data_IF_751902149767
#
_entry.id   IF_751902149767
#
_cell.length_a   1.000
_cell.length_b   1.000
_cell.length_c   1.000
_cell.angle_alpha   90.00
_cell.angle_beta   90.00
_cell.angle_gamma   90.00
#
_symmetry.space_group_name_H-M   'P 1'
#
loop_
_entity.id
_entity.type
_entity.pdbx_description
1 polymer ?
#
# COMPACT_ATOMS: atom_id res chain seq x y z
N UNK A 1 -67.98 23.46 -68.72
CA UNK A 1 -68.63 22.76 -68.05
C UNK A 1 -67.98 21.23 -67.74
N UNK A 2 -67.21 21.29 -66.34
CA UNK A 2 -66.40 20.10 -65.88
C UNK A 2 -64.69 20.41 -65.82
N UNK A 3 -63.36 20.22 -65.15
CA UNK A 3 -64.19 19.75 -63.26
C UNK A 3 -62.83 20.49 -62.82
N UNK A 4 -62.66 20.43 -61.93
CA UNK A 4 -61.51 20.87 -60.49
C UNK A 4 -60.25 19.75 -61.37
N UNK A 5 -59.04 20.80 -60.20
CA UNK A 5 -58.59 19.63 -59.99
C UNK A 5 -57.55 20.37 -59.35
N UNK A 6 -57.18 20.72 -58.13
CA UNK A 6 -56.02 21.35 -56.94
C UNK A 6 -54.10 20.42 -57.18
N UNK A 7 -53.23 20.81 -56.90
CA UNK A 7 -52.15 20.41 -56.52
C UNK A 7 -51.15 21.30 -55.93
N UNK A 8 -50.75 21.57 -54.79
CA UNK A 8 -50.04 22.29 -53.91
C UNK A 8 -48.22 21.52 -54.53
N UNK A 9 -47.52 22.36 -54.23
CA UNK A 9 -46.25 22.18 -54.22
C UNK A 9 -45.59 22.88 -53.50
N UNK A 10 -44.79 22.77 -52.17
CA UNK A 10 -44.19 22.92 -51.29
C UNK A 10 -42.49 23.21 -51.42
N UNK A 11 -41.87 23.66 -51.28
CA UNK A 11 -40.53 24.09 -51.17
C UNK A 11 -40.17 25.54 -51.16
N UNK A 12 -38.62 25.82 -50.28
CA UNK A 12 -37.63 25.15 -49.42
C UNK A 12 -37.31 25.75 -48.45
N UNK A 13 -37.39 25.13 -47.04
CA UNK A 13 -37.02 26.18 -46.07
C UNK A 13 -35.16 25.72 -45.60
N UNK A 14 -34.11 26.48 -45.72
CA UNK A 14 -32.63 26.02 -45.84
C UNK A 14 -32.72 26.23 -44.21
N UNK A 15 -32.51 25.04 -43.73
CA UNK A 15 -31.43 24.70 -42.41
C UNK A 15 -30.24 24.61 -42.08
N UNK A 16 -29.66 25.50 -41.75
CA UNK A 16 -28.26 26.06 -41.35
C UNK A 16 -28.22 24.98 -40.28
N UNK A 17 -27.43 23.69 -41.13
CA UNK A 17 -26.35 23.14 -39.59
C UNK A 17 -25.83 23.81 -38.72
N UNK A 18 -25.48 23.69 -37.61
CA UNK A 18 -24.89 24.01 -37.04
C UNK A 18 -23.76 22.88 -36.51
N UNK A 19 -22.51 23.05 -37.10
CA UNK A 19 -21.87 22.14 -36.81
C UNK A 19 -21.29 22.11 -35.23
N UNK A 20 -21.14 21.31 -34.13
CA UNK A 20 -21.38 21.56 -33.00
C UNK A 20 -19.32 20.70 -32.99
N UNK A 21 -18.08 21.51 -33.15
CA UNK A 21 -16.79 21.46 -32.59
C UNK A 21 -16.88 20.21 -31.49
N UNK A 22 -17.00 19.07 -31.43
CA UNK A 22 -16.61 18.29 -30.51
C UNK A 22 -15.02 18.61 -29.79
N UNK A 23 -15.14 19.79 -28.87
CA UNK A 23 -13.06 19.99 -28.05
C UNK A 23 -13.02 18.81 -27.33
N UNK A 24 -12.27 18.33 -27.94
CA UNK A 24 -11.70 16.97 -26.85
C UNK A 24 -10.59 17.87 -25.97
N UNK A 25 -11.18 18.01 -24.70
CA UNK A 25 -10.14 18.08 -23.56
C UNK A 25 -8.53 17.01 -23.38
N UNK A 26 -8.01 17.89 -23.65
CA UNK A 26 -6.45 16.60 -24.07
C UNK A 26 -5.89 16.71 -22.47
N UNK A 27 -6.60 17.11 -21.65
CA UNK A 27 -6.52 16.89 -20.46
C UNK A 27 -6.39 15.43 -19.48
N UNK A 28 -7.08 14.28 -20.29
CA UNK A 28 -7.37 12.87 -19.46
C UNK A 28 -6.80 12.10 -20.40
N UNK A 29 -5.13 12.19 -21.32
CA UNK A 29 -4.80 10.88 -21.48
C UNK A 29 -4.23 10.02 -20.29
N UNK A 30 -4.76 8.71 -20.43
CA UNK A 30 -4.62 8.06 -19.62
C UNK A 30 -2.90 7.70 -19.38
N UNK A 31 -2.52 8.25 -20.59
CA UNK A 31 -0.92 8.16 -20.46
C UNK A 31 0.23 9.25 -19.80
N UNK A 32 -0.84 10.24 -20.10
CA UNK A 32 -0.21 11.73 -18.64
C UNK A 32 -0.57 11.30 -17.35
N UNK A 33 -2.26 10.64 -16.85
CA UNK A 33 -1.98 10.29 -15.83
C UNK A 33 -1.23 9.69 -14.49
N UNK A 34 -0.72 8.18 -15.81
CA UNK A 34 0.30 7.52 -14.93
C UNK A 34 1.52 7.81 -15.21
N UNK A 35 1.97 8.90 -16.11
CA UNK A 35 3.33 9.61 -15.52
C UNK A 35 3.19 10.41 -14.26
N UNK A 36 2.50 11.55 -14.31
CA UNK A 36 2.18 12.17 -13.10
C UNK A 36 1.60 11.41 -12.25
N UNK A 37 1.20 10.37 -11.31
CA UNK A 37 0.69 10.20 -10.53
C UNK A 37 1.66 8.47 -9.89
N UNK A 38 3.19 8.48 -10.71
CA UNK A 38 3.91 7.15 -10.18
C UNK A 38 4.19 7.12 -9.36
N UNK A 39 5.03 8.71 -8.91
CA UNK A 39 5.79 9.03 -6.96
C UNK A 39 4.16 8.23 -6.30
N UNK A 40 3.23 8.55 -6.40
CA UNK A 40 2.21 9.01 -5.62
C UNK A 40 2.01 7.13 -5.60
N UNK A 41 1.65 6.27 -7.13
CA UNK A 41 1.33 4.85 -6.53
C UNK A 41 2.59 4.44 -6.35
N UNK A 42 3.65 4.63 -6.46
CA UNK A 42 4.94 4.39 -6.13
C UNK A 42 4.69 4.54 -4.28
N UNK A 43 4.48 5.10 -3.87
CA UNK A 43 4.71 5.70 -2.62
C UNK A 43 3.44 5.15 -2.08
N UNK A 44 2.32 4.52 -2.12
CA UNK A 44 1.26 3.94 -1.46
C UNK A 44 1.88 2.60 -1.69
N UNK A 45 2.44 1.80 -2.76
CA UNK A 45 2.65 0.30 -2.95
C UNK A 45 4.19 0.13 -1.44
N UNK A 46 5.10 0.79 -1.41
CA UNK A 46 5.79 0.95 0.43
C UNK A 46 5.00 1.02 1.32
N UNK A 47 4.05 1.89 1.10
CA UNK A 47 3.33 2.12 2.37
C UNK A 47 2.48 0.25 2.46
N UNK A 48 2.13 0.15 1.69
CA UNK A 48 1.54 -1.14 1.88
C UNK A 48 2.40 -2.34 2.31
N UNK A 49 3.88 -2.63 1.44
CA UNK A 49 5.13 -3.17 2.03
C UNK A 49 5.55 -3.28 3.16
N UNK A 50 5.32 -1.86 3.67
CA UNK A 50 5.82 -2.10 5.23
C UNK A 50 5.17 -2.62 6.45
N UNK A 51 3.52 -1.88 5.92
CA UNK A 51 2.10 -2.63 6.78
C UNK A 51 2.76 -4.12 6.68
N UNK A 52 2.56 -4.80 5.78
CA UNK A 52 2.08 -6.11 5.20
C UNK A 52 3.37 -6.66 6.00
N UNK A 53 4.73 -6.12 6.42
CA UNK A 53 6.06 -6.81 6.90
C UNK A 53 5.99 -6.97 8.20
N UNK A 54 5.54 -5.83 8.95
CA UNK A 54 5.29 -5.80 10.08
C UNK A 54 3.98 -6.43 11.14
N UNK A 55 2.86 -6.42 9.72
CA UNK A 55 1.68 -7.17 9.91
C UNK A 55 1.77 -9.06 10.45
N UNK A 56 2.59 -9.44 9.19
CA UNK A 56 3.17 -11.12 9.04
C UNK A 56 4.27 -11.10 10.42
N UNK A 57 4.97 -10.21 10.61
CA UNK A 57 6.35 -10.66 11.56
C UNK A 57 5.51 -10.55 13.30
N UNK A 58 4.83 -10.01 13.54
CA UNK A 58 3.81 -9.33 14.48
C UNK A 58 3.20 -10.82 15.10
N UNK A 59 2.31 -11.41 13.74
CA UNK A 59 1.13 -12.73 13.72
C UNK A 59 2.87 -14.04 14.19
N UNK A 60 3.49 -13.80 13.23
CA UNK A 60 4.39 -14.59 13.40
C UNK A 60 5.31 -14.48 14.62
N UNK A 61 5.48 -13.91 15.60
CA UNK A 61 6.36 -13.32 16.47
C UNK A 61 6.68 -14.92 17.33
N UNK A 62 7.27 -15.32 17.80
CA UNK A 62 7.47 -16.07 19.01
C UNK A 62 6.80 -16.06 20.58
N UNK A 63 5.94 -17.05 20.64
CA UNK A 63 4.99 -16.84 22.25
C UNK A 63 6.40 -16.62 23.40
N UNK A 64 7.29 -17.18 22.75
CA UNK A 64 8.21 -17.02 24.09
C UNK A 64 10.04 -17.57 23.22
N UNK A 65 10.73 -16.13 23.23
CA UNK A 65 11.86 -16.19 22.69
C UNK A 65 12.92 -16.63 23.01
N UNK A 66 12.89 -17.86 24.02
CA UNK A 66 14.03 -18.28 25.03
C UNK A 66 13.94 -19.90 24.40
N UNK A 67 12.45 -20.14 23.78
CA UNK A 67 12.39 -21.86 23.29
C UNK A 67 13.18 -21.52 21.88
N UNK A 68 13.30 -22.83 21.47
CA UNK A 68 13.82 -23.05 20.23
C UNK A 68 12.19 -24.28 19.60
N UNK A 69 11.99 -23.50 18.38
CA UNK A 69 10.50 -23.92 17.74
C UNK A 69 9.04 -23.07 18.49
N UNK A 70 9.40 -22.58 19.45
CA UNK A 70 8.32 -21.58 20.14
C UNK A 70 7.75 -21.14 18.63
N UNK A 71 6.00 -21.51 19.31
CA UNK A 71 4.85 -21.42 18.78
C UNK A 71 4.91 -19.61 17.78
N UNK A 72 4.07 -19.63 17.15
CA UNK A 72 3.86 -18.33 16.70
C UNK A 72 2.59 -17.86 18.29
N UNK A 73 2.61 -16.58 18.56
CA UNK A 73 1.77 -15.92 19.63
C UNK A 73 0.41 -15.66 18.76
N UNK A 74 0.52 -15.86 18.18
CA UNK A 74 -1.31 -15.26 17.28
C UNK A 74 -1.42 -16.41 15.63
N UNK A 75 -1.01 -17.68 15.99
CA UNK A 75 -1.38 -18.31 14.84
C UNK A 75 -2.41 -18.05 14.00
N UNK A 76 -3.50 -18.13 14.66
CA UNK A 76 -4.93 -17.56 13.77
C UNK A 76 -4.43 -16.32 13.10
N UNK A 77 -3.83 -15.30 13.85
CA UNK A 77 -3.44 -14.14 12.87
C UNK A 77 -2.89 -14.65 11.63
N UNK A 78 -1.86 -15.41 11.71
CA UNK A 78 -0.73 -15.80 11.05
C UNK A 78 -1.36 -16.25 9.58
N UNK A 79 -2.10 -17.09 10.32
CA UNK A 79 -3.26 -18.10 8.86
C UNK A 79 -4.22 -17.09 8.30
N UNK A 80 -4.47 -15.90 8.76
CA UNK A 80 -5.24 -15.20 8.52
C UNK A 80 -4.58 -14.43 7.14
N UNK A 81 -3.00 -13.60 7.42
CA UNK A 81 -2.57 -12.67 6.92
C UNK A 81 -1.42 -13.57 5.74
N UNK A 82 -0.92 -15.06 6.31
CA UNK A 82 -0.11 -15.50 5.41
C UNK A 82 -0.99 -16.60 4.55
N UNK A 83 -1.50 -16.98 4.96
CA UNK A 83 -2.10 -18.84 4.63
C UNK A 83 -1.24 -19.80 4.81
N UNK A 84 -1.49 -20.74 4.81
CA UNK A 84 -0.76 -21.95 4.98
C UNK A 84 0.55 -22.91 4.02
N UNK A 85 0.69 -22.34 3.60
CA UNK A 85 1.89 -22.81 2.24
C UNK A 85 3.13 -22.35 2.70
N UNK A 86 3.70 -22.28 3.93
CA UNK A 86 4.93 -21.22 4.14
C UNK A 86 5.39 -22.43 4.66
N UNK A 87 6.75 -22.13 5.62
CA UNK A 87 7.27 -23.06 6.74
C UNK A 87 7.78 -22.23 7.45
N UNK A 88 7.19 -21.74 8.83
CA UNK A 88 7.65 -20.46 10.03
C UNK A 88 8.48 -21.78 10.91
N UNK A 89 10.07 -21.38 10.66
CA UNK A 89 10.93 -21.48 11.99
C UNK A 89 11.44 -20.40 12.83
N UNK A 90 12.04 -21.02 14.13
CA UNK A 90 12.36 -19.78 15.30
C UNK A 90 13.39 -20.61 15.67
N UNK A 91 14.47 -19.65 15.60
CA UNK A 91 16.02 -20.35 16.64
C UNK A 91 16.05 -19.48 17.93
N UNK A 92 16.10 -19.74 18.73
CA UNK A 92 15.98 -19.02 19.89
C UNK A 92 17.45 -18.47 20.78
N UNK A 93 18.72 -19.20 20.06
CA UNK A 93 20.08 -19.09 20.17
C UNK A 93 20.26 -17.87 19.31
N UNK A 94 19.94 -17.83 18.31
CA UNK A 94 20.18 -16.87 16.60
C UNK A 94 18.80 -15.56 17.01
N UNK A 95 17.71 -16.02 17.77
CA UNK A 95 16.29 -14.88 17.81
C UNK A 95 16.13 -14.80 16.96
N UNK A 96 16.04 -15.36 15.43
CA UNK A 96 15.70 -15.40 13.96
C UNK A 96 14.53 -16.23 13.35
N UNK A 97 13.28 -15.48 13.59
CA UNK A 97 12.03 -16.07 12.74
C UNK A 97 12.52 -16.32 11.48
N UNK A 98 12.29 -17.48 10.64
CA UNK A 98 11.98 -17.53 9.31
C UNK A 98 10.91 -17.77 9.10
N UNK A 99 10.43 -16.77 8.05
CA UNK A 99 8.92 -17.79 7.22
C UNK A 99 9.26 -17.64 5.71
N UNK A 100 9.36 -18.81 5.70
CA UNK A 100 9.85 -19.63 4.11
C UNK A 100 8.42 -19.49 3.01
N UNK A 101 8.42 -18.99 1.95
CA UNK A 101 7.50 -19.26 1.24
C UNK A 101 7.91 -20.48 0.02
N UNK A 102 8.63 -20.79 -0.09
CA UNK A 102 9.58 -21.72 -1.26
C UNK A 102 9.67 -20.68 -2.40
N UNK A 103 10.01 -21.41 -3.12
CA UNK A 103 10.46 -20.96 -4.47
C UNK A 103 9.25 -20.95 -4.96
N UNK A 104 7.86 -21.24 -4.78
CA UNK A 104 6.76 -21.02 -5.89
C UNK A 104 6.36 -20.16 -5.02
N UNK A 105 5.09 -19.64 -5.86
CA UNK A 105 4.00 -18.69 -5.15
C UNK A 105 3.05 -19.35 -4.79
N UNK A 106 3.65 -19.36 -3.67
CA UNK A 106 2.23 -19.14 -2.10
C UNK A 106 1.00 -17.90 -1.97
N UNK A 107 0.32 -18.50 -2.51
CA UNK A 107 -0.83 -17.79 -2.61
C UNK A 107 -1.57 -17.41 -1.24
N UNK A 108 -1.97 -16.68 -0.50
CA UNK A 108 -2.30 -16.00 0.66
C UNK A 108 -3.64 -16.06 0.78
N UNK A 109 -4.49 -15.64 1.56
CA UNK A 109 -6.05 -15.52 2.29
C UNK A 109 -6.13 -14.29 1.12
N UNK A 110 -5.62 -13.13 1.07
CA UNK A 110 -5.63 -12.05 0.68
C UNK A 110 -5.85 -11.81 -1.26
N UNK A 111 -5.22 -13.23 -1.88
CA UNK A 111 -4.86 -13.18 -3.10
C UNK A 111 -3.65 -13.05 -3.93
N UNK A 112 -2.43 -12.52 -2.63
CA UNK A 112 -1.35 -12.15 -2.74
C UNK A 112 -0.45 -13.23 -2.53
N UNK A 113 0.46 -14.12 -4.07
CA UNK A 113 1.28 -14.53 -4.16
C UNK A 113 2.34 -14.02 -3.26
N UNK A 114 3.43 -14.93 -2.29
CA UNK A 114 4.57 -14.70 -2.05
C UNK A 114 5.83 -15.69 -2.38
N UNK A 115 6.81 -15.53 -2.26
CA UNK A 115 7.82 -16.56 -2.84
C UNK A 115 8.70 -15.99 -2.30
N UNK A 116 10.39 -17.02 -1.63
CA UNK A 116 11.53 -16.68 -0.68
C UNK A 116 11.15 -16.42 0.60
N UNK A 117 12.09 -15.67 1.11
CA UNK A 117 11.72 -15.35 2.47
C UNK A 117 11.60 -14.43 3.05
N UNK A 118 11.26 -14.27 4.54
CA UNK A 118 10.88 -13.08 5.10
C UNK A 118 11.71 -13.39 6.51
N UNK A 119 12.72 -12.77 7.10
CA UNK A 119 13.85 -13.13 8.16
C UNK A 119 13.23 -12.04 9.06
N UNK A 120 13.29 -12.28 10.30
CA UNK A 120 13.59 -11.09 11.41
C UNK A 120 14.03 -11.54 12.70
N UNK A 121 14.97 -10.80 13.39
CA UNK A 121 16.12 -11.06 13.88
C UNK A 121 15.57 -10.12 15.27
N UNK A 122 15.04 -10.80 16.50
CA UNK A 122 14.57 -10.05 17.59
C UNK A 122 15.49 -9.56 18.84
N UNK A 123 15.74 -8.50 19.22
CA UNK A 123 16.85 -8.11 20.67
C UNK A 123 15.80 -8.36 21.50
N UNK A 124 14.73 -8.46 22.04
CA UNK A 124 13.37 -8.64 22.68
C UNK A 124 12.44 -9.79 22.77
N UNK A 125 11.32 -9.72 23.08
CA UNK A 125 10.11 -10.24 23.01
C UNK A 125 9.45 -9.11 22.07
N UNK A 126 8.71 -9.44 20.94
CA UNK A 126 8.24 -8.23 20.09
C UNK A 126 7.48 -7.03 21.28
N UNK A 127 6.63 -7.14 21.91
CA UNK A 127 5.59 -6.93 22.69
C UNK A 127 6.65 -5.80 24.00
N UNK A 128 7.89 -5.91 23.87
CA UNK A 128 8.38 -5.62 25.24
C UNK A 128 9.10 -3.96 24.65
N UNK A 129 8.77 -3.35 25.64
CA UNK A 129 9.31 -1.66 25.33
C UNK A 129 11.01 -1.86 25.18
N UNK A 130 11.18 -1.06 24.36
CA UNK A 130 12.56 -0.67 23.86
C UNK A 130 12.90 -2.20 22.87
N UNK A 131 12.65 -3.26 22.86
CA UNK A 131 12.97 -4.43 22.14
C UNK A 131 12.67 -3.95 20.63
N UNK A 132 13.52 -4.47 19.83
CA UNK A 132 13.97 -4.55 17.98
C UNK A 132 13.82 -5.40 17.87
N UNK A 133 13.26 -5.13 16.77
CA UNK A 133 13.22 -6.56 15.45
C UNK A 133 13.57 -5.82 14.14
N UNK A 134 14.95 -6.47 13.24
CA UNK A 134 15.11 -6.38 11.89
C UNK A 134 14.76 -7.49 11.06
N UNK A 135 13.83 -6.73 10.17
CA UNK A 135 13.21 -7.68 9.07
C UNK A 135 14.43 -7.46 8.00
N UNK A 136 14.53 -8.50 7.04
CA UNK A 136 15.27 -8.45 6.19
C UNK A 136 15.02 -9.62 4.86
N UNK A 137 14.92 -9.34 3.87
CA UNK A 137 14.28 -10.11 2.79
C UNK A 137 15.27 -10.78 2.10
N UNK A 138 14.97 -12.33 1.82
CA UNK A 138 15.69 -13.11 0.77
C UNK A 138 15.06 -14.03 -0.25
N UNK A 139 15.26 -13.77 -1.51
CA UNK A 139 14.68 -13.74 -2.95
C UNK A 139 13.35 -13.75 -2.57
N UNK A 140 13.00 -12.43 -1.83
CA UNK A 140 11.23 -12.05 -1.46
C UNK A 140 10.65 -11.93 -2.52
N UNK A 141 9.90 -12.19 -2.93
CA UNK A 141 8.63 -11.79 -3.93
C UNK A 141 7.47 -11.49 -3.70
N UNK A 142 6.71 -10.72 -4.24
CA UNK A 142 5.24 -10.51 -4.19
C UNK A 142 4.67 -9.92 -5.11
N UNK A 143 3.41 -10.99 -5.58
CA UNK A 143 3.27 -10.91 -7.18
C UNK A 143 3.80 -10.73 -8.17
N UNK A 144 4.91 -11.54 -8.10
CA UNK A 144 6.23 -11.71 -8.93
C UNK A 144 7.53 -10.31 -8.91
N UNK A 145 6.94 -9.34 -8.44
CA UNK A 145 7.97 -8.33 -7.93
C UNK A 145 9.19 -8.95 -7.18
N UNK A 146 9.96 -8.44 -7.35
CA UNK A 146 11.54 -8.60 -6.44
C UNK A 146 11.14 -7.46 -5.34
N UNK A 147 11.65 -7.98 -4.12
CA UNK A 147 11.44 -6.90 -3.21
C UNK A 147 13.21 -7.34 -1.70
N UNK A 148 13.38 -5.97 -1.73
CA UNK A 148 14.49 -5.89 -1.22
C UNK A 148 14.36 -4.85 0.14
N UNK A 149 15.65 -4.70 0.97
CA UNK A 149 15.81 -3.81 1.90
C UNK A 149 15.34 -4.21 3.13
N UNK A 150 16.14 -3.50 4.30
CA UNK A 150 16.01 -3.41 5.76
C UNK A 150 15.13 -2.71 6.74
N UNK A 151 13.85 -3.32 7.34
CA UNK A 151 13.12 -2.78 7.83
C UNK A 151 13.41 -2.90 9.88
N UNK A 152 13.37 -2.12 10.58
CA UNK A 152 14.10 -2.35 11.84
C UNK A 152 12.95 -1.09 12.64
N UNK A 153 12.16 -2.35 13.19
CA UNK A 153 10.78 -1.63 14.37
C UNK A 153 11.47 -1.81 15.55
N UNK A 154 11.38 -0.89 16.04
CA UNK A 154 11.45 -0.70 17.52
C UNK A 154 10.14 -0.33 18.45
N UNK A 155 9.49 -1.15 19.67
CA UNK A 155 8.61 -0.72 20.49
C UNK A 155 9.16 0.17 21.11
N UNK A 156 8.05 1.01 21.26
CA UNK A 156 8.25 2.26 22.33
C UNK A 156 7.47 2.05 23.55
N UNK A 157 6.76 1.12 23.19
CA UNK A 157 5.99 0.73 24.74
C UNK A 157 4.48 1.69 24.71
N UNK A 158 3.82 1.55 25.56
CA UNK A 158 2.40 2.09 25.40
C UNK A 158 1.68 2.12 23.89
N UNK A 159 2.00 0.62 23.43
CA UNK A 159 1.31 0.87 21.71
C UNK A 159 2.23 1.92 20.96
N UNK A 160 2.96 1.99 21.28
CA UNK A 160 3.81 2.59 20.08
C UNK A 160 4.96 2.01 19.23
N UNK A 161 5.04 2.21 18.24
CA UNK A 161 6.68 1.85 17.53
C UNK A 161 7.41 2.23 16.31
N UNK A 162 8.35 3.04 16.26
CA UNK A 162 9.10 3.52 15.71
C UNK A 162 9.64 2.59 14.65
N UNK A 163 9.13 2.34 13.14
CA UNK A 163 9.34 1.46 11.80
C UNK A 163 10.53 2.90 10.85
N UNK A 164 11.90 2.18 11.36
CA UNK A 164 13.21 2.69 9.91
C UNK A 164 13.49 1.67 8.83
N UNK A 165 13.29 2.53 7.35
CA UNK A 165 13.21 1.48 6.40
C UNK A 165 14.20 2.07 5.58
N UNK A 166 15.38 1.07 5.52
CA UNK A 166 16.94 1.36 4.44
C UNK A 166 16.86 0.75 3.21
N UNK A 167 17.02 1.07 2.29
CA UNK A 167 17.76 0.45 1.11
C UNK A 167 16.64 -0.36 0.54
N UNK A 168 15.08 -0.10 0.75
CA UNK A 168 13.80 -0.62 -0.06
C UNK A 168 14.14 -0.65 -1.33
N UNK A 169 13.34 -1.68 -1.85
CA UNK A 169 13.13 -1.23 -3.26
C UNK A 169 11.94 -2.69 -3.49
N UNK A 170 11.26 -2.11 -5.06
CA UNK A 170 10.56 -2.92 -5.29
C UNK A 170 11.02 -3.09 -6.75
N UNK A 171 11.02 -4.61 -7.56
CA UNK A 171 11.67 -4.72 -9.01
C UNK A 171 10.10 -4.88 -9.73
N UNK A 172 10.00 -4.36 -10.38
CA UNK A 172 8.72 -5.05 -11.43
C UNK A 172 9.14 -4.41 -13.09
N UNK A 173 8.22 -5.13 -13.96
CA UNK A 173 8.56 -4.81 -15.79
C UNK A 173 8.44 -3.39 -16.01
N UNK A 174 7.94 -2.68 -15.07
CA UNK A 174 7.63 -0.79 -15.23
C UNK A 174 9.05 -0.27 -14.44
N UNK A 175 9.74 -0.90 -14.22
CA UNK A 175 10.78 -0.20 -13.53
C UNK A 175 11.13 -0.76 -12.14
N UNK A 176 12.15 -0.18 -11.35
CA UNK A 176 12.24 0.06 -9.80
C UNK A 176 12.27 0.71 -9.29
N UNK A 177 11.13 0.66 -8.43
CA UNK A 177 11.59 1.99 -7.04
C UNK A 177 11.96 1.47 -5.83
N UNK A 178 12.68 2.38 -5.44
CA UNK A 178 13.68 2.86 -3.92
C UNK A 178 13.15 3.35 -3.38
N UNK A 179 12.90 3.64 -1.85
CA UNK A 179 12.56 4.43 -0.79
C UNK A 179 13.08 3.83 0.64
N UNK A 180 13.54 4.88 1.18
CA UNK A 180 13.54 5.18 2.61
C UNK A 180 12.92 5.47 3.54
N UNK A 181 12.28 5.30 4.65
CA UNK A 181 11.06 6.31 5.22
C UNK A 181 11.69 5.77 7.03
N UNK A 182 10.92 6.84 7.49
CA UNK A 182 11.07 6.97 9.40
C UNK A 182 9.22 7.13 9.25
N UNK A 183 8.96 6.00 10.06
CA UNK A 183 7.50 6.14 10.50
C UNK A 183 7.04 6.15 12.00
N UNK A 184 6.36 6.63 12.46
CA UNK A 184 6.25 6.23 13.94
C UNK A 184 4.22 5.84 14.05
N UNK A 185 4.18 4.32 14.00
CA UNK A 185 2.37 3.56 14.39
C UNK A 185 2.66 3.98 16.23
N UNK A 186 1.08 4.56 16.16
CA UNK A 186 0.46 4.27 17.37
C UNK A 186 -0.72 3.56 17.70
N UNK A 187 -0.91 2.69 18.03
CA UNK A 187 -2.17 1.87 18.16
C UNK A 187 -3.17 2.96 19.21
N UNK A 188 -4.23 3.08 18.37
CA UNK A 188 -5.68 3.91 19.24
C UNK A 188 -6.87 2.94 18.83
N UNK A 189 -6.70 1.80 18.77
CA UNK A 189 -7.68 0.61 19.25
C UNK A 189 -6.88 -1.01 19.23
N UNK A 190 -8.05 -2.25 20.00
CA UNK A 190 -6.92 -3.56 20.24
C UNK A 190 -6.30 -3.63 21.10
N UNK A 191 -5.85 -2.47 21.85
CA UNK A 191 -4.96 -2.69 23.11
C UNK A 191 -5.46 -3.89 24.15
N UNK A 192 -6.89 -4.08 24.15
CA UNK A 192 -6.61 -5.28 25.48
C UNK A 192 -6.58 -6.81 24.85
N UNK A 193 -6.31 -6.27 24.03
CA UNK A 193 -6.34 -8.72 22.79
C UNK A 193 -4.41 -8.44 22.52
N UNK A 194 -4.11 -9.88 22.83
CA UNK A 194 -3.13 -10.32 21.68
C UNK A 194 -3.05 -10.09 19.98
N UNK A 195 -4.25 -10.33 19.28
CA UNK A 195 -4.90 -10.43 18.10
C UNK A 195 -4.34 -9.07 17.52
N UNK A 196 -3.39 -8.99 16.22
CA UNK A 196 -3.71 -7.99 15.66
C UNK A 196 -5.14 -7.47 14.68
N UNK A 197 -6.03 -8.29 15.12
CA UNK A 197 -6.99 -8.48 13.80
C UNK A 197 -8.48 -7.28 14.15
N UNK A 198 -8.25 -6.74 15.44
CA UNK A 198 -8.77 -5.65 15.97
C UNK A 198 -8.18 -4.26 16.63
N UNK A 199 -6.80 -4.23 16.08
CA UNK A 199 -5.94 -3.23 16.20
C UNK A 199 -6.23 -2.47 15.39
N UNK A 200 -6.12 -0.53 15.32
CA UNK A 200 -6.20 0.35 14.76
C UNK A 200 -5.06 0.95 15.26
N UNK A 201 -4.16 1.71 14.08
CA UNK A 201 -2.47 2.19 14.14
C UNK A 201 -3.40 4.11 13.46
N UNK A 202 -2.65 4.78 13.94
CA UNK A 202 -2.24 6.41 13.76
C UNK A 202 -0.82 5.95 13.05
N UNK A 203 -0.27 6.74 11.98
CA UNK A 203 0.74 6.50 11.78
C UNK A 203 1.14 8.00 10.74
N UNK A 204 2.36 8.12 11.76
CA UNK A 204 3.14 9.32 10.86
C UNK A 204 4.48 9.46 10.57
N UNK A 205 5.26 10.81 9.86
CA UNK A 205 6.75 10.30 9.52
C UNK A 205 6.88 10.65 7.91
N UNK A 206 8.10 10.63 7.51
CA UNK A 206 8.29 10.53 5.94
C UNK A 206 8.93 9.47 5.60
N UNK A 207 9.12 9.84 4.07
CA UNK A 207 9.92 8.69 2.92
C UNK A 207 10.44 9.40 2.10
N UNK A 208 11.70 9.06 1.77
CA UNK A 208 12.09 9.52 0.13
C UNK A 208 13.03 8.35 -0.26
N UNK A 209 12.96 8.55 -1.64
CA UNK A 209 13.13 7.65 -2.89
C UNK A 209 13.55 7.93 -4.06
N UNK A 210 13.52 7.09 -4.87
CA UNK A 210 13.49 7.22 -6.52
C UNK A 210 12.08 6.49 -6.90
N UNK A 211 11.08 7.19 -7.56
CA UNK A 211 10.06 5.91 -8.47
C UNK A 211 10.75 5.06 -9.42
N UNK A 212 9.93 4.62 -10.00
CA UNK A 212 9.89 3.62 -10.97
C UNK A 212 10.19 4.11 -12.07
N UNK A 213 10.06 5.30 -12.61
CA UNK A 213 10.70 5.84 -13.62
C UNK A 213 11.85 6.60 -13.31
N UNK A 214 12.91 6.38 -12.51
CA UNK A 214 13.71 6.93 -11.94
C UNK A 214 13.51 8.68 -11.73
N UNK A 215 12.66 8.88 -10.98
CA UNK A 215 12.46 10.25 -10.20
C UNK A 215 12.51 10.15 -9.16
N UNK A 216 13.52 10.91 -8.38
CA UNK A 216 13.34 11.32 -6.78
C UNK A 216 12.68 11.76 -6.27
N UNK A 217 11.89 11.46 -5.07
CA UNK A 217 10.78 11.93 -4.28
C UNK A 217 10.76 12.26 -3.00
N UNK A 218 9.98 12.53 -2.21
CA UNK A 218 10.05 12.62 -0.84
C UNK A 218 8.41 13.28 -0.65
N UNK A 219 8.14 12.17 0.68
CA UNK A 219 6.51 11.58 0.75
C UNK A 219 6.45 12.36 2.38
N UNK A 220 5.61 13.20 2.86
CA UNK A 220 5.35 13.51 4.20
C UNK A 220 4.18 13.69 4.47
N UNK A 221 3.71 12.87 5.59
CA UNK A 221 2.52 12.60 5.95
C UNK A 221 2.49 13.99 6.82
N UNK A 222 1.20 14.51 6.30
CA UNK A 222 0.12 16.08 6.41
C UNK A 222 -0.56 15.14 7.51
N UNK A 223 -1.12 14.69 7.33
CA UNK A 223 -2.89 13.88 8.01
C UNK A 223 -2.67 12.54 8.81
N UNK A 224 -2.34 12.28 9.71
CA UNK A 224 -1.99 10.92 9.97
C UNK A 224 -2.26 9.52 9.50
N UNK A 225 -2.14 9.25 9.27
CA UNK A 225 -2.54 7.61 8.08
C UNK A 225 -3.03 6.80 9.18
N UNK A 226 -4.53 6.27 8.82
CA UNK A 226 -5.34 5.34 9.63
C UNK A 226 -5.01 4.15 9.33
N UNK A 227 -4.67 2.90 9.98
CA UNK A 227 -4.50 1.91 9.65
C UNK A 227 -5.65 0.89 10.29
N UNK A 228 -6.59 0.28 9.75
CA UNK A 228 -7.61 -0.92 10.41
C UNK A 228 -7.08 -2.42 9.71
N UNK A 229 -7.03 -3.09 11.12
CA UNK A 229 -6.67 -4.54 10.69
C UNK A 229 -8.12 -5.23 10.48
N UNK A 230 -9.29 -5.00 10.36
CA UNK A 230 -10.52 -5.43 10.36
C UNK A 230 -10.38 -5.94 9.12
N UNK A 231 -11.19 -6.96 8.81
CA UNK A 231 -11.65 -8.08 7.29
C UNK A 231 -11.84 -7.26 6.57
N UNK A 232 -11.16 -6.84 5.48
CA UNK A 232 -11.56 -6.12 4.38
C UNK A 232 -10.32 -4.74 4.16
N UNK A 233 -10.22 -4.44 5.52
CA UNK A 233 -9.69 -3.02 6.25
C UNK A 233 -8.23 -3.05 5.36
N UNK A 234 -7.61 -4.62 6.37
CA UNK A 234 -6.02 -4.52 6.34
C UNK A 234 -5.48 -4.75 5.37
N UNK A 235 -5.57 -4.32 3.86
CA UNK A 235 -4.51 -4.47 2.88
C UNK A 235 -3.67 -2.92 3.02
N UNK A 236 -4.33 -2.07 3.09
CA UNK A 236 -3.83 -0.45 2.72
C UNK A 236 -4.35 0.90 4.05
N UNK A 237 -4.18 1.63 3.78
CA UNK A 237 -4.42 2.65 4.82
C UNK A 237 -6.04 3.25 4.57
N UNK A 238 -6.60 3.13 5.27
CA UNK A 238 -8.06 3.89 5.13
C UNK A 238 -8.01 5.40 5.54
N UNK A 239 -7.79 6.21 5.56
CA UNK A 239 -7.26 7.44 5.59
C UNK A 239 -6.09 8.20 6.22
N UNK A 240 -6.32 9.11 5.74
CA UNK A 240 -4.84 10.14 5.96
C UNK A 240 -4.71 10.59 4.67
N UNK A 241 -3.73 12.22 4.52
CA UNK A 241 -3.52 12.33 3.51
C UNK A 241 -1.50 12.24 3.48
N UNK A 242 -0.70 12.58 2.30
CA UNK A 242 0.45 12.87 2.10
C UNK A 242 0.92 13.75 1.26
N UNK A 243 1.65 14.95 1.43
CA UNK A 243 2.32 15.70 0.60
C UNK A 243 4.02 15.07 -0.20
N UNK A 244 3.07 14.56 -1.80
CA UNK A 244 4.93 14.23 -2.14
C UNK A 244 5.42 15.12 -3.15
N UNK A 245 6.79 15.55 -3.15
CA UNK A 245 7.03 16.46 -4.16
C UNK A 245 8.47 15.44 -4.88
N UNK A 246 8.63 15.70 -6.12
CA UNK A 246 9.41 15.27 -7.00
C UNK A 246 10.02 16.13 -7.60
N UNK A 247 11.16 15.65 -7.96
CA UNK A 247 12.14 16.22 -8.85
C UNK A 247 12.00 17.26 -10.14
N UNK A 248 10.99 16.31 -10.91
CA UNK A 248 10.44 16.84 -11.78
C UNK A 248 9.42 17.52 -12.04
N UNK A 249 8.13 17.49 -11.11
CA UNK A 249 6.78 18.12 -10.91
C UNK A 249 6.62 19.39 -9.76
N UNK A 250 5.66 19.30 -9.60
CA UNK A 250 5.03 20.19 -8.26
C UNK A 250 4.38 18.96 -7.36
N UNK A 251 4.02 19.53 -5.84
CA UNK A 251 3.51 18.58 -4.99
C UNK A 251 2.49 18.10 -5.61
N UNK A 252 2.22 16.30 -4.99
CA UNK A 252 0.97 15.72 -5.30
C UNK A 252 0.27 15.44 -4.01
N UNK A 253 -0.83 15.87 -3.76
CA UNK A 253 -1.20 15.30 -2.82
C UNK A 253 -2.31 14.19 -2.88
N UNK A 254 -1.79 13.12 -1.98
CA UNK A 254 -2.29 11.79 -2.14
C UNK A 254 -3.11 11.31 -0.61
N UNK A 255 -4.34 11.49 -0.75
CA UNK A 255 -5.34 11.17 -0.22
C UNK A 255 -6.07 9.52 0.05
N UNK A 256 -5.97 8.96 1.20
CA UNK A 256 -6.39 7.53 1.49
C UNK A 256 -7.88 7.30 1.67
N UNK A 257 -8.48 8.62 1.50
CA UNK A 257 -9.73 8.88 2.34
C UNK A 257 -10.82 9.68 1.26
N UNK A 258 -10.95 9.96 0.11
CA UNK A 258 -11.22 10.38 -1.26
C UNK A 258 -12.99 10.74 -0.76
N UNK A 259 -13.55 10.15 0.12
CA UNK A 259 -14.84 10.07 0.27
C UNK A 259 -15.25 10.12 1.91
N UNK A 260 -14.10 10.78 2.62
CA UNK A 260 -14.57 10.84 3.95
C UNK A 260 -15.24 10.52 4.60
N UNK A 261 -15.22 8.73 4.22
CA UNK A 261 -16.03 7.35 5.16
C UNK A 261 -15.15 6.55 5.56
N UNK A 262 -14.00 6.44 5.28
CA UNK A 262 -12.58 5.43 5.34
C UNK A 262 -13.40 4.23 5.05
N UNK A 263 -13.51 4.29 4.28
CA UNK A 263 -14.17 3.19 3.35
C UNK A 263 -13.02 2.09 3.15
N UNK A 264 -13.37 0.56 3.26
CA UNK A 264 -12.19 -0.57 3.42
C UNK A 264 -12.28 -1.23 2.08
N UNK A 265 -12.35 0.04 0.59
CA UNK A 265 -11.77 -0.07 -0.78
C UNK A 265 -11.20 -0.17 -1.46
N UNK A 266 -9.86 -0.21 -0.78
CA UNK A 266 -8.39 0.42 -0.99
C UNK A 266 -8.18 1.36 -2.07
N UNK A 267 -9.43 2.67 -2.20
CA UNK A 267 -9.09 3.95 -2.96
C UNK A 267 -8.54 4.86 -2.55
N UNK A 268 -7.32 5.62 -3.17
CA UNK A 268 -7.54 6.80 -2.68
C UNK A 268 -7.39 7.63 -3.71
N UNK A 269 -7.25 9.05 -3.83
CA UNK A 269 -6.98 9.80 -4.87
C UNK A 269 -5.72 10.72 -4.54
N UNK A 270 -5.24 10.97 -5.87
CA UNK A 270 -4.09 12.05 -6.02
C UNK A 270 -4.67 12.97 -6.60
N UNK A 271 -3.96 14.11 -5.92
CA UNK A 271 -4.09 15.29 -7.16
C UNK A 271 -3.15 16.12 -7.05
N UNK A 272 -3.16 16.67 -8.21
CA UNK A 272 -1.46 17.60 -8.94
C UNK A 272 -2.07 18.83 -9.86
N UNK A 273 -1.72 19.76 -9.00
CA UNK A 273 -2.21 21.24 -9.60
C UNK A 273 -3.80 21.08 -10.24
N UNK A 274 -5.00 20.72 -8.99
CA UNK A 274 -6.03 21.15 -9.32
C UNK A 274 -7.03 19.89 -9.77
N UNK A 275 -6.25 18.87 -10.30
CA UNK A 275 -6.72 17.84 -10.99
C UNK A 275 -6.33 16.77 -9.98
N UNK A 276 -7.65 15.43 -10.00
CA UNK A 276 -7.37 14.67 -9.64
C UNK A 276 -7.50 13.37 -10.11
N UNK A 277 -7.11 12.19 -9.31
CA UNK A 277 -6.88 10.68 -10.45
C UNK A 277 -7.35 9.62 -8.84
N UNK A 278 -8.37 8.97 -9.42
CA UNK A 278 -8.31 7.65 -8.25
C UNK A 278 -7.35 6.59 -8.71
N UNK A 279 -6.76 6.09 -7.77
CA UNK A 279 -5.75 4.71 -7.71
C UNK A 279 -6.00 3.89 -6.62
N UNK A 280 -6.00 2.78 -7.27
CA UNK A 280 -6.15 1.61 -6.25
C UNK A 280 -4.89 1.14 -5.56
N UNK A 281 -4.78 1.27 -4.02
CA UNK A 281 -3.76 0.81 -3.55
C UNK A 281 -4.03 -0.73 -3.25
N UNK A 282 -2.94 -1.46 -2.77
CA UNK A 282 -2.63 -3.00 -2.09
C UNK A 282 -2.85 -3.58 -3.15
N UNK A 283 -2.25 -3.55 -4.47
CA UNK A 283 -1.97 -4.63 -5.70
C UNK A 283 -0.75 -4.92 -5.55
#
# INVERSE_FOLDING_TARGET
>A
MFTSTSRLLSGVLLAGSLFVLAGCDKGNDPQDAATVTASAEDQSVAEDENAAMGDLVEAASPADITVAGSPAAEPTDLVRLAGSCFTRTFDAATRTLTLDFGPVNCVGPNGVARRGKIVAVFSGPYRQAGATTTITLVDYYRNDNHHTGTRTITNLGGGSWDLSVQGASVTTPAGTHTWTSQRKYTRTAGSATRTVLDDTYSVTGQASGTNRRGVSYTATIDQPLIKKFQLGCARTFVAGTLSITNSKEKTMLLNYDPTGTQACDNLASVTVNGKTWTIRCGR
#
